data_IF_454782641683
#
_entry.id   IF_454782641683
#
_cell.length_a   1.000
_cell.length_b   1.000
_cell.length_c   1.000
_cell.angle_alpha   90.00
_cell.angle_beta   90.00
_cell.angle_gamma   90.00
#
_symmetry.space_group_name_H-M   'P 1'
#
loop_
_entity.id
_entity.type
_entity.pdbx_description
1 polymer ?
#
# COMPACT_ATOMS: atom_id res chain seq x y z
N UNK A 1 1.81 -13.88 14.43
CA UNK A 1 3.23 -12.63 14.00
C UNK A 1 2.26 -11.16 14.86
N UNK A 2 3.31 -10.78 15.11
CA UNK A 2 3.51 -9.32 15.98
C UNK A 2 4.28 -8.77 14.68
N UNK A 3 3.83 -7.84 14.97
CA UNK A 3 3.94 -6.28 13.68
C UNK A 3 5.01 -5.02 14.58
N UNK A 4 5.49 -5.32 15.69
CA UNK A 4 6.59 -4.98 16.35
C UNK A 4 8.16 -4.09 15.50
N UNK A 5 8.45 -4.55 14.57
CA UNK A 5 9.69 -4.02 13.88
C UNK A 5 9.40 -3.55 12.85
N UNK A 6 9.85 -2.38 12.65
CA UNK A 6 9.78 -1.40 11.46
C UNK A 6 10.90 -1.36 10.91
N UNK A 7 10.84 -2.12 9.87
CA UNK A 7 12.14 -2.44 8.71
C UNK A 7 11.98 -1.27 7.53
N UNK A 8 13.33 -0.64 6.87
CA UNK A 8 13.06 -0.15 5.93
C UNK A 8 13.62 -0.97 4.70
N UNK A 9 12.89 -1.02 3.97
CA UNK A 9 12.64 -1.67 2.76
C UNK A 9 13.13 -0.94 1.42
N UNK A 10 14.20 -1.52 0.85
CA UNK A 10 15.09 -0.98 -0.27
C UNK A 10 14.84 -1.32 -1.05
N UNK A 11 14.00 -0.94 -2.24
CA UNK A 11 14.32 -1.01 -4.02
C UNK A 11 15.13 -0.32 -5.23
N UNK A 12 15.25 -0.23 -6.07
CA UNK A 12 15.85 0.54 -6.89
C UNK A 12 14.72 1.58 -7.49
N UNK A 13 13.49 1.76 -7.41
CA UNK A 13 12.74 2.76 -7.65
C UNK A 13 12.18 3.82 -6.25
N UNK A 14 12.12 2.75 -5.15
CA UNK A 14 11.48 3.22 -3.96
C UNK A 14 12.97 2.75 -3.00
N UNK A 15 12.07 3.72 -1.80
CA UNK A 15 12.31 3.38 -0.55
C UNK A 15 11.31 3.23 0.41
N UNK A 16 11.09 2.07 0.85
CA UNK A 16 9.45 2.21 2.23
C UNK A 16 10.52 2.65 3.76
N UNK A 17 10.08 4.11 4.15
CA UNK A 17 10.79 4.30 5.32
C UNK A 17 9.77 4.02 6.35
N UNK A 18 10.24 3.84 7.94
CA UNK A 18 8.95 3.50 8.74
C UNK A 18 8.46 4.90 8.54
N UNK A 19 7.34 5.08 9.34
CA UNK A 19 6.86 6.57 9.04
C UNK A 19 7.17 7.09 10.51
N UNK A 20 7.02 8.28 10.35
CA UNK A 20 7.89 9.10 11.22
C UNK A 20 7.02 10.56 10.88
N UNK A 21 7.25 11.73 12.30
CA UNK A 21 6.59 12.86 12.16
C UNK A 21 7.55 13.81 11.10
N UNK A 22 8.48 13.50 10.87
CA UNK A 22 9.92 14.02 9.99
C UNK A 22 9.10 13.89 8.47
N UNK A 23 8.22 12.96 8.26
CA UNK A 23 7.91 13.01 6.63
C UNK A 23 6.62 13.98 6.33
N UNK A 24 6.00 14.65 7.69
CA UNK A 24 4.96 15.19 7.59
C UNK A 24 4.76 16.00 6.50
N UNK A 25 5.66 16.43 6.55
CA UNK A 25 5.96 18.06 5.63
C UNK A 25 5.84 17.54 3.95
N UNK A 26 6.40 16.97 3.51
CA UNK A 26 6.88 16.44 1.95
C UNK A 26 5.49 15.60 1.68
N UNK A 27 4.88 14.86 3.16
CA UNK A 27 3.77 13.74 2.45
C UNK A 27 2.19 14.83 2.62
N UNK A 28 2.48 16.28 3.22
CA UNK A 28 1.26 17.00 2.63
C UNK A 28 1.20 17.73 1.36
N UNK A 29 2.42 18.12 0.90
CA UNK A 29 2.96 18.01 -0.38
C UNK A 29 2.28 17.21 -1.23
N UNK A 30 2.87 15.97 -1.00
CA UNK A 30 2.21 14.61 -1.96
C UNK A 30 0.94 14.59 -2.28
N UNK A 31 0.37 14.92 -1.02
CA UNK A 31 -1.04 14.59 -0.50
C UNK A 31 -1.95 16.06 -1.68
N UNK A 32 -1.36 17.14 -1.95
CA UNK A 32 -1.90 18.30 -2.32
C UNK A 32 -1.80 18.01 -4.07
N UNK A 33 -0.72 17.56 -4.46
CA UNK A 33 -0.56 17.24 -6.06
C UNK A 33 -2.15 16.64 -6.43
N UNK A 34 -2.64 16.88 -7.68
CA UNK A 34 -3.84 17.13 -8.78
C UNK A 34 -5.04 16.85 -7.00
N UNK A 35 -4.94 17.35 -6.38
CA UNK A 35 -5.83 17.18 -5.47
C UNK A 35 -6.63 15.52 -4.89
N UNK A 36 -5.62 14.78 -4.76
CA UNK A 36 -6.06 13.19 -4.37
C UNK A 36 -7.07 12.90 -3.58
N UNK A 37 -6.97 13.87 -2.59
CA UNK A 37 -7.90 13.85 -1.68
C UNK A 37 -9.23 13.95 -1.82
N UNK A 38 -9.93 14.27 -3.18
CA UNK A 38 -11.39 14.83 -3.14
C UNK A 38 -11.21 13.28 -3.97
N UNK A 39 -10.96 12.59 -4.32
CA UNK A 39 -11.42 11.34 -4.77
C UNK A 39 -12.27 10.64 -3.59
N UNK A 40 -13.81 10.48 -4.00
CA UNK A 40 -14.74 9.89 -3.17
C UNK A 40 -14.46 7.86 -2.92
N UNK A 41 -14.00 7.54 -3.62
CA UNK A 41 -13.61 6.00 -3.91
C UNK A 41 -12.30 5.98 -3.17
N UNK A 42 -11.53 6.80 -2.32
CA UNK A 42 -10.32 6.77 -1.74
C UNK A 42 -10.18 7.35 -0.39
N UNK A 43 -9.39 6.77 0.66
CA UNK A 43 -9.33 7.57 1.50
C UNK A 43 -7.63 8.05 1.51
N UNK A 44 -7.57 9.33 0.63
CA UNK A 44 -6.23 10.14 1.18
C UNK A 44 -6.73 11.19 2.43
N UNK A 45 -5.51 11.57 3.41
CA UNK A 45 -5.62 12.27 4.38
C UNK A 45 -5.87 13.72 3.68
N UNK A 46 -6.66 14.86 3.92
CA UNK A 46 -6.03 16.51 3.25
C UNK A 46 -5.11 16.63 4.07
N UNK A 47 -4.40 17.71 3.03
CA UNK A 47 -2.71 17.88 3.70
C UNK A 47 -2.87 18.33 4.99
N UNK A 48 -4.01 19.06 5.67
CA UNK A 48 -4.07 19.72 6.87
C UNK A 48 -4.01 18.98 8.28
N UNK A 49 -5.06 17.68 7.75
CA UNK A 49 -4.94 16.19 8.57
C UNK A 49 -3.65 15.60 8.87
N UNK A 50 -3.03 16.08 7.61
CA UNK A 50 -1.61 14.88 7.66
C UNK A 50 -0.49 14.13 8.82
N UNK A 51 -0.69 15.51 10.13
CA UNK A 51 -0.16 15.46 11.10
C UNK A 51 -0.89 14.12 11.88
N UNK A 52 -2.67 14.15 12.57
CA UNK A 52 -2.93 13.66 13.07
C UNK A 52 -3.11 12.12 11.98
N UNK A 53 -3.02 11.66 11.21
CA UNK A 53 -2.83 10.47 10.29
C UNK A 53 -1.69 10.05 10.46
N UNK A 54 -0.50 10.78 10.81
CA UNK A 54 0.43 9.90 11.10
C UNK A 54 0.63 9.41 12.46
N UNK A 55 -0.03 10.42 13.12
CA UNK A 55 -0.18 10.22 14.79
C UNK A 55 -1.20 8.75 14.91
N UNK A 56 -2.13 9.25 13.86
CA UNK A 56 -3.34 8.04 14.21
C UNK A 56 -2.51 6.39 13.87
N UNK A 57 -1.58 6.81 12.79
CA UNK A 57 -1.40 5.26 12.41
C UNK A 57 0.39 4.85 12.94
N UNK A 58 1.03 5.56 13.90
CA UNK A 58 1.86 5.66 14.77
C UNK A 58 1.16 4.78 16.10
N UNK A 59 0.37 5.44 16.58
CA UNK A 59 -0.54 4.75 17.67
C UNK A 59 -1.22 3.41 17.56
N UNK A 60 -1.25 2.84 16.13
CA UNK A 60 -1.84 1.73 15.53
C UNK A 60 -0.56 0.95 15.57
N UNK A 61 0.49 1.33 14.97
CA UNK A 61 1.84 0.67 15.63
C UNK A 61 2.34 0.35 16.69
N UNK A 62 2.89 1.11 17.72
CA UNK A 62 2.46 0.81 18.86
C UNK A 62 1.47 -0.56 19.44
N UNK A 63 0.12 -0.65 18.58
CA UNK A 63 -0.38 -1.85 18.85
C UNK A 63 -0.72 -2.68 18.33
N UNK A 64 0.62 -2.95 17.69
CA UNK A 64 0.64 -3.64 16.89
C UNK A 64 -0.23 -4.01 15.44
N UNK A 65 -1.16 -3.10 15.44
CA UNK A 65 -2.18 -3.54 14.40
C UNK A 65 -1.96 -2.86 13.03
N UNK A 66 -0.93 -2.07 13.10
CA UNK A 66 -0.20 -1.94 11.46
C UNK A 66 1.06 -1.53 11.83
N UNK A 67 1.45 -1.68 10.62
CA UNK A 67 3.10 -1.26 10.03
C UNK A 67 3.09 -0.37 9.06
N UNK A 68 3.13 0.98 9.14
CA UNK A 68 3.28 2.02 8.49
C UNK A 68 4.51 2.74 7.62
N UNK A 69 4.61 2.53 6.70
CA UNK A 69 5.56 2.91 6.13
C UNK A 69 5.66 4.64 4.89
N UNK A 70 6.34 5.26 5.34
CA UNK A 70 6.74 6.54 4.09
C UNK A 70 7.35 6.04 2.82
N UNK A 71 6.80 6.51 1.23
CA UNK A 71 7.43 6.15 0.38
C UNK A 71 8.31 6.85 -0.38
N UNK A 72 9.42 6.51 -0.38
CA UNK A 72 10.47 7.39 -0.67
C UNK A 72 10.79 7.31 -1.86
N UNK A 73 10.80 7.96 -3.25
CA UNK A 73 10.78 7.82 -4.83
C UNK A 73 13.06 8.00 -5.09
N UNK A 74 12.97 7.38 -5.23
CA UNK A 74 15.00 7.05 -5.47
C UNK A 74 15.20 8.36 -6.65
N UNK A 75 14.43 8.22 -7.62
CA UNK A 75 15.03 9.55 -8.43
C UNK A 75 14.98 10.61 -8.16
N UNK A 76 14.16 11.26 -7.17
CA UNK A 76 13.72 12.46 -6.44
C UNK A 76 14.62 12.60 -4.99
N UNK A 77 14.56 11.77 -4.03
CA UNK A 77 15.02 11.91 -3.21
C UNK A 77 13.49 11.82 -1.79
N UNK A 78 12.22 12.24 -2.83
CA UNK A 78 11.33 13.11 -2.05
C UNK A 78 9.92 11.67 -1.54
N UNK A 79 9.64 12.09 -0.26
CA UNK A 79 8.24 11.03 -0.18
C UNK A 79 7.55 11.58 -1.17
N UNK A 80 6.82 10.14 -1.40
CA UNK A 80 5.78 10.36 -2.57
C UNK A 80 4.33 9.85 -2.18
N UNK A 81 4.04 9.66 -1.06
CA UNK A 81 3.01 8.64 -0.38
C UNK A 81 3.29 7.88 0.80
N UNK A 82 2.21 7.08 0.98
CA UNK A 82 2.26 6.08 2.31
C UNK A 82 1.29 4.60 1.69
N UNK A 83 1.71 3.81 2.57
CA UNK A 83 1.66 2.29 2.11
C UNK A 83 1.57 1.60 3.76
N UNK A 84 0.52 0.31 4.09
CA UNK A 84 0.70 0.21 5.36
C UNK A 84 0.46 -1.51 5.21
N UNK A 85 1.00 -2.25 6.87
CA UNK A 85 0.42 -3.32 6.73
C UNK A 85 -0.83 -3.13 7.73
N UNK A 86 -1.79 -3.96 7.56
CA UNK A 86 -2.72 -3.35 8.19
C UNK A 86 -3.80 -4.69 8.89
N UNK A 87 -4.95 -4.51 9.77
CA UNK A 87 -5.35 -5.98 10.00
C UNK A 87 -4.78 -7.55 10.02
N UNK A 88 -3.69 -7.74 10.91
CA UNK A 88 -2.63 -8.69 11.16
C UNK A 88 -3.85 -10.15 11.56
N UNK A 89 -3.91 -10.67 10.89
CA UNK A 89 -4.19 -12.03 11.98
C UNK A 89 -3.16 -12.92 12.40
N UNK A 90 -2.95 -12.97 13.68
CA UNK A 90 -2.01 -13.73 14.62
C UNK A 90 -2.39 -15.51 14.09
N UNK A 91 -3.63 -15.96 14.37
CA UNK A 91 -4.43 -17.03 14.02
C UNK A 91 -4.34 -17.53 12.65
N UNK A 92 -4.19 -16.99 11.46
CA UNK A 92 -4.13 -17.62 10.09
C UNK A 92 -3.23 -16.92 9.87
N UNK A 93 -1.59 -16.49 10.45
CA UNK A 93 -0.64 -15.84 9.37
C UNK A 93 -1.02 -15.03 8.57
N UNK A 94 -1.98 -14.24 8.24
CA UNK A 94 -2.23 -13.53 7.56
C UNK A 94 -2.19 -11.95 7.36
N UNK A 95 -2.10 -10.84 6.45
CA UNK A 95 -2.19 -9.50 6.86
C UNK A 95 -2.95 -9.01 5.53
N UNK A 96 -2.86 -7.66 5.59
CA UNK A 96 -4.13 -6.85 4.41
C UNK A 96 -2.70 -5.68 4.24
N UNK A 97 -2.07 -5.99 3.11
CA UNK A 97 -1.67 -4.15 2.10
C UNK A 97 -2.35 -3.71 1.73
N UNK A 98 -2.81 -2.32 2.37
CA UNK A 98 -3.79 -1.47 2.37
C UNK A 98 -3.33 0.15 2.44
N UNK A 99 -4.08 0.66 3.29
CA UNK A 99 -4.35 2.53 2.94
C UNK A 99 -3.24 2.60 2.25
N UNK A 100 -2.67 2.46 0.82
CA UNK A 100 -1.71 2.92 0.15
C UNK A 100 -2.09 4.18 -0.65
N UNK A 101 -1.32 4.99 -1.10
CA UNK A 101 -1.79 6.30 -2.32
C UNK A 101 -0.48 6.77 -2.45
N UNK A 102 -0.32 7.48 -3.68
CA UNK A 102 0.91 7.91 -3.97
C UNK A 102 0.51 9.45 -4.84
N UNK A 103 1.39 10.52 -4.89
CA UNK A 103 1.29 11.82 -5.57
C UNK A 103 0.86 11.16 -6.94
N UNK A 104 0.47 12.23 -7.49
CA UNK A 104 0.12 12.33 -9.05
C UNK A 104 1.40 11.79 -9.89
N UNK A 105 2.59 12.68 -9.60
CA UNK A 105 4.01 12.59 -10.07
C UNK A 105 3.69 11.06 -10.10
N UNK A 106 4.09 10.47 -9.00
CA UNK A 106 4.70 9.02 -8.56
C UNK A 106 3.94 7.93 -9.36
N UNK A 107 2.48 7.82 -9.61
CA UNK A 107 1.34 7.29 -10.29
C UNK A 107 2.14 6.49 -11.84
N UNK A 108 2.13 5.25 -12.00
CA UNK A 108 2.23 5.02 -13.24
C UNK A 108 3.95 4.85 -13.38
N UNK A 109 4.64 4.96 -12.60
CA UNK A 109 6.69 4.86 -12.72
C UNK A 109 7.21 3.64 -12.40
N UNK A 110 5.43 3.42 -11.80
CA UNK A 110 6.61 2.10 -11.50
C UNK A 110 6.80 1.64 -9.68
N UNK A 111 6.58 2.97 -9.21
CA UNK A 111 7.28 3.25 -7.80
C UNK A 111 5.87 2.04 -6.69
N UNK A 112 4.61 2.01 -6.95
CA UNK A 112 3.76 1.48 -6.43
C UNK A 112 3.75 -0.23 -7.16
N UNK A 113 4.41 -0.51 -7.59
CA UNK A 113 4.83 -1.95 -8.31
C UNK A 113 6.01 -2.58 -6.90
N UNK A 114 7.53 -1.74 -7.36
CA UNK A 114 7.83 -1.96 -6.37
C UNK A 114 7.93 -2.39 -4.92
N UNK A 115 7.09 -1.02 -4.75
CA UNK A 115 6.76 -0.97 -2.91
C UNK A 115 6.52 -2.26 -2.67
N UNK A 116 5.18 -2.53 -3.68
CA UNK A 116 4.14 -4.12 -3.51
C UNK A 116 5.16 -5.40 -3.15
N UNK A 117 6.16 -5.39 -4.44
CA UNK A 117 7.47 -6.45 -4.57
C UNK A 117 8.04 -6.21 -3.30
N UNK A 118 8.30 -5.52 -2.54
CA UNK A 118 9.42 -5.25 -1.69
C UNK A 118 8.37 -5.58 -0.10
N UNK A 119 7.20 -5.31 -0.19
CA UNK A 119 5.85 -5.67 0.98
C UNK A 119 5.78 -7.12 0.92
N UNK A 120 5.12 -7.56 -0.28
CA UNK A 120 5.26 -9.21 -0.15
C UNK A 120 6.72 -10.05 -0.19
N UNK A 121 7.87 -9.30 -0.18
CA UNK A 121 8.30 -10.52 -0.17
C UNK A 121 9.17 -9.89 1.62
N UNK A 122 8.66 -9.36 2.31
CA UNK A 122 8.87 -8.94 3.52
C UNK A 122 7.58 -10.04 4.45
N UNK A 123 6.63 -10.17 3.60
CA UNK A 123 5.16 -10.46 4.34
C UNK A 123 5.43 -12.11 4.37
N UNK A 124 6.16 -12.89 2.95
CA UNK A 124 6.42 -14.29 2.74
C UNK A 124 7.44 -14.74 3.16
N UNK A 125 8.35 -13.97 2.99
CA UNK A 125 9.78 -14.56 2.89
C UNK A 125 10.49 -14.34 4.32
N UNK A 126 9.55 -13.26 5.30
CA UNK A 126 10.18 -12.93 6.68
C UNK A 126 8.92 -13.80 7.73
N UNK A 127 7.93 -12.75 6.86
CA UNK A 127 6.47 -12.71 7.96
C UNK A 127 5.95 -14.18 7.94
N UNK A 128 6.24 -15.23 7.27
CA UNK A 128 5.94 -16.56 7.25
C UNK A 128 4.40 -15.95 6.79
N UNK A 129 3.59 -15.05 5.91
CA UNK A 129 2.24 -15.50 6.19
C UNK A 129 2.08 -16.28 4.90
N UNK A 130 0.88 -17.25 5.02
CA UNK A 130 0.11 -18.06 4.34
C UNK A 130 -0.77 -17.21 3.33
N UNK A 131 -1.02 -15.80 3.44
CA UNK A 131 -2.21 -15.51 3.05
C UNK A 131 -1.31 -13.53 2.87
N UNK A 132 -1.65 -12.87 1.62
CA UNK A 132 -1.22 -11.21 1.98
C UNK A 132 -2.66 -11.13 1.01
N UNK A 133 -3.77 -9.60 1.76
CA UNK A 133 -5.27 -9.66 1.33
C UNK A 133 -4.77 -7.92 0.41
N UNK A 134 -5.61 -7.51 0.04
CA UNK A 134 -5.70 -6.40 -0.88
C UNK A 134 -7.17 -6.13 -0.80
N UNK A 135 -7.75 -4.92 -0.40
CA UNK A 135 -9.17 -4.75 -0.31
C UNK A 135 -8.98 -2.71 -0.77
N UNK A 136 -10.35 -2.80 -1.67
CA UNK A 136 -10.34 -1.61 -2.47
C UNK A 136 -11.72 -1.58 -2.59
N UNK A 137 -12.58 -0.25 -2.56
CA UNK A 137 -13.54 0.40 -3.08
C UNK A 137 -13.89 -0.41 -4.05
N UNK A 138 -15.09 -0.51 -4.80
CA UNK A 138 -15.74 -1.41 -5.61
C UNK A 138 -15.58 -0.26 -7.20
N UNK A 139 -15.78 0.85 -6.73
CA UNK A 139 -15.91 2.02 -7.94
C UNK A 139 -14.16 2.51 -7.78
N UNK A 140 -13.22 1.88 -7.27
CA UNK A 140 -11.67 1.98 -7.65
C UNK A 140 -11.13 0.86 -8.43
N UNK A 141 -11.54 1.42 -10.04
CA UNK A 141 -10.56 0.48 -10.77
C UNK A 141 -8.90 1.13 -11.24
N UNK A 142 -8.91 1.66 -10.48
CA UNK A 142 -7.69 2.11 -10.56
C UNK A 142 -7.09 1.33 -9.77
N UNK A 143 -7.04 0.96 -8.32
CA UNK A 143 -7.08 0.48 -7.52
C UNK A 143 -6.60 -1.18 -8.02
N UNK A 144 -7.95 -1.76 -8.51
CA UNK A 144 -8.47 -2.93 -9.13
C UNK A 144 -7.66 -3.36 -9.46
N UNK A 145 -7.23 -2.44 -10.93
CA UNK A 145 -6.72 -2.93 -12.07
C UNK A 145 -4.67 -2.73 -11.57
N UNK A 146 -4.51 -2.14 -10.83
CA UNK A 146 -3.33 -2.39 -10.06
C UNK A 146 -2.92 -3.17 -9.07
N UNK A 147 -3.94 -4.04 -8.13
CA UNK A 147 -3.90 -5.18 -7.11
C UNK A 147 -4.06 -6.04 -8.46
N UNK A 148 -4.82 -6.41 -9.33
CA UNK A 148 -4.96 -7.29 -10.33
C UNK A 148 -3.58 -7.83 -11.01
N UNK A 149 -2.87 -6.39 -11.43
CA UNK A 149 -1.63 -6.64 -11.98
C UNK A 149 -0.65 -6.84 -11.61
N UNK A 150 -0.35 -6.73 -10.30
CA UNK A 150 0.23 -7.83 -9.11
C UNK A 150 0.13 -9.32 -8.79
N UNK A 151 -0.70 -9.74 -10.05
CA UNK A 151 -0.83 -11.12 -9.68
C UNK A 151 -1.91 -11.72 -8.33
N UNK A 152 -2.27 -10.47 -7.80
CA UNK A 152 -3.44 -11.27 -7.02
C UNK A 152 -4.73 -11.39 -7.77
N UNK A 153 -5.69 -12.68 -7.02
CA UNK A 153 -6.95 -12.95 -7.51
C UNK A 153 -7.99 -12.44 -6.94
N UNK A 154 -9.14 -12.14 -7.37
CA UNK A 154 -10.51 -11.17 -6.59
C UNK A 154 -11.27 -12.11 -5.96
N UNK A 155 -11.16 -12.52 -4.73
CA UNK A 155 -11.98 -13.51 -4.14
C UNK A 155 -13.13 -13.27 -3.79
N UNK A 156 -13.60 -11.88 -4.24
CA UNK A 156 -15.25 -11.59 -4.23
C UNK A 156 -15.35 -10.40 -4.05
N UNK A 157 -16.79 -9.56 -3.54
CA UNK A 157 -17.01 -8.54 -3.64
C UNK A 157 -17.99 -8.61 -1.86
N UNK A 158 -17.69 -7.78 -0.67
CA UNK A 158 -18.49 -8.15 0.18
C UNK A 158 -19.53 -6.41 -0.19
N UNK A 159 -21.06 -6.89 -0.17
CA UNK A 159 -21.82 -5.66 -0.34
C UNK A 159 -22.07 -5.14 0.73
N UNK A 160 -22.63 -3.85 0.71
CA UNK A 160 -22.66 -3.57 1.88
C UNK A 160 -21.88 -3.08 3.00
N UNK A 161 -20.47 -3.23 3.03
CA UNK A 161 -19.72 -4.01 3.78
C UNK A 161 -19.44 -2.66 5.15
N UNK A 162 -19.15 -1.75 4.32
CA UNK A 162 -19.17 -0.66 5.23
C UNK A 162 -19.71 0.10 4.63
N UNK A 163 -20.13 1.64 5.89
CA UNK A 163 -20.04 2.70 5.63
C UNK A 163 -19.21 3.76 5.05
N UNK A 164 -19.70 4.79 4.07
CA UNK A 164 -18.33 5.82 3.45
C UNK A 164 -18.34 7.22 4.64
N UNK A 165 -17.66 7.87 4.60
CA UNK A 165 -17.89 9.25 5.53
C UNK A 165 -19.33 10.13 4.84
N UNK A 166 -19.53 10.25 4.09
CA UNK A 166 -21.10 10.72 3.51
C UNK A 166 -22.10 10.41 3.86
N UNK A 167 -22.10 9.03 4.16
CA UNK A 167 -23.01 7.69 4.66
C UNK A 167 -23.30 6.98 3.47
N UNK A 168 -22.77 6.97 2.98
CA UNK A 168 -23.03 5.82 1.48
C UNK A 168 -22.35 4.79 1.79
N UNK A 169 -23.42 3.57 1.20
CA UNK A 169 -22.68 2.28 1.57
C UNK A 169 -21.69 2.34 0.59
N UNK A 170 -20.96 1.40 1.09
CA UNK A 170 -19.53 0.88 0.32
C UNK A 170 -19.39 -0.60 -0.17
N UNK A 171 -19.34 -1.12 -1.22
CA UNK A 171 -19.00 -2.02 -1.86
C UNK A 171 -17.34 -2.63 -1.77
N UNK A 172 -17.36 -3.53 -0.83
CA UNK A 172 -15.48 -3.67 -1.03
C UNK A 172 -15.40 -5.17 -1.62
N UNK A 173 -14.16 -4.80 -2.83
CA UNK A 173 -13.60 -6.01 -3.60
C UNK A 173 -12.28 -6.25 -2.91
N UNK A 174 -12.67 -7.84 -2.31
CA UNK A 174 -11.32 -8.47 -2.12
C UNK A 174 -10.37 -9.52 -2.55
N UNK A 175 -8.99 -9.54 -2.72
CA UNK A 175 -7.97 -9.63 -3.56
C UNK A 175 -7.47 -10.84 -2.95
N UNK A 176 -6.42 -11.97 -3.18
CA UNK A 176 -5.41 -12.05 -2.04
C UNK A 176 -4.20 -12.20 -2.95
N UNK A 177 -2.89 -13.08 -2.10
CA UNK A 177 -2.32 -13.59 -2.89
C UNK A 177 -1.63 -14.60 -1.46
N UNK A 178 -1.55 -16.15 -2.18
CA UNK A 178 -1.22 -17.04 -0.89
C UNK A 178 0.26 -17.35 -1.35
N UNK A 179 0.85 -18.26 -0.06
CA UNK A 179 2.42 -18.72 -0.24
C UNK A 179 3.17 -19.40 -1.10
N UNK A 180 1.83 -20.34 -1.75
CA UNK A 180 2.04 -21.06 -2.81
C UNK A 180 2.14 -20.46 -4.19
N UNK A 181 1.76 -19.49 -4.02
CA UNK A 181 1.28 -18.52 -5.64
C UNK A 181 2.58 -17.28 -5.63
N UNK A 182 3.06 -17.17 -4.55
CA UNK A 182 4.08 -15.87 -3.84
C UNK A 182 5.61 -16.56 -4.96
N UNK A 183 6.00 -17.54 -5.30
CA UNK A 183 6.71 -17.94 -6.56
C UNK A 183 6.79 -17.33 -8.02
N UNK A 184 5.83 -17.37 -8.54
CA UNK A 184 5.48 -16.81 -9.48
C UNK A 184 4.93 -15.73 -9.46
N UNK A 185 4.03 -14.99 -8.34
CA UNK A 185 3.84 -13.87 -8.36
C UNK A 185 5.29 -12.99 -8.29
N UNK A 186 5.88 -13.14 -7.88
CA UNK A 186 7.51 -12.80 -7.65
C UNK A 186 8.38 -12.40 -9.07
N UNK A 187 8.30 -13.54 -9.51
CA UNK A 187 9.03 -13.70 -11.15
C UNK A 187 8.75 -12.59 -11.69
N UNK A 188 7.11 -12.51 -11.97
CA UNK A 188 6.00 -11.77 -12.49
C UNK A 188 6.46 -10.36 -12.11
N UNK A 189 6.99 -10.01 -10.92
CA UNK A 189 6.66 -8.80 -10.27
C UNK A 189 8.24 -8.07 -11.02
N UNK A 190 9.24 -9.05 -10.63
CA UNK A 190 10.20 -8.40 -11.17
C UNK A 190 10.61 -8.26 -12.51
N UNK A 191 9.94 -9.38 -13.44
CA UNK A 191 10.10 -9.15 -14.99
C UNK A 191 9.17 -7.87 -15.37
N UNK A 192 7.95 -7.37 -14.88
CA UNK A 192 7.62 -6.33 -15.07
C UNK A 192 8.54 -4.83 -14.74
N UNK A 193 9.33 -5.20 -13.82
CA UNK A 193 9.91 -3.89 -13.15
C UNK A 193 10.99 -4.01 -14.21
N UNK A 194 11.72 -5.10 -14.56
CA UNK A 194 13.18 -4.60 -15.38
C UNK A 194 12.34 -4.57 -17.26
N UNK A 195 11.48 -4.79 -17.37
CA UNK A 195 11.24 -4.56 -18.63
C UNK A 195 10.73 -2.91 -18.76
N UNK A 196 9.77 -2.16 -17.66
CA UNK A 196 9.89 -0.74 -17.80
C UNK A 196 11.13 -0.01 -17.90
N UNK A 197 12.09 -0.32 -17.27
CA UNK A 197 13.17 -0.17 -17.79
C UNK A 197 14.22 0.28 -18.51
N UNK A 198 13.64 -0.77 -19.49
CA UNK A 198 14.05 -0.74 -21.52
C UNK A 198 12.73 0.02 -22.19
N UNK A 199 11.87 0.40 -21.35
CA UNK A 199 10.83 1.56 -22.40
C UNK A 199 10.59 2.87 -22.04
N UNK A 200 11.63 3.01 -21.09
CA UNK A 200 12.07 4.14 -20.76
C UNK A 200 13.56 4.88 -21.59
N UNK A 201 13.89 4.20 -21.86
CA UNK A 201 16.00 4.46 -22.46
C UNK A 201 15.10 4.66 -23.99
#
# INVERSE_FOLDING_TARGET
>A
MQLTESPTLAGSLVTLEPLSFDHVAELREAANEAELWRAWYTSIPHPEAMTTEVERRLSLHEQGKMLPWATRLASTGRIVGMTTFMNPSADAQRLEIGSTWLARSAEGTGANREAKLLQLTYAFDVLDCIAVEFRTHWHNRQSRKAIAALGAKEDGVLRSHSVGPDGALRDTVIFSITASEWPAVRLGLRHSLTTREFSLQ
#
